data_IF_035991576989
#
_entry.id   IF_035991576989
#
_cell.length_a   1.000
_cell.length_b   1.000
_cell.length_c   1.000
_cell.angle_alpha   90.00
_cell.angle_beta   90.00
_cell.angle_gamma   90.00
#
_symmetry.space_group_name_H-M   'P 1'
#
loop_
_entity.id
_entity.type
_entity.pdbx_description
1 polymer ?
#
# COMPACT_ATOMS: atom_id res chain seq x y z
N UNK A 1 43.92 -7.09 25.22
CA UNK A 1 42.31 -6.05 25.51
C UNK A 1 41.79 -5.96 24.06
N UNK A 2 40.93 -7.68 24.12
CA UNK A 2 40.14 -7.40 22.83
C UNK A 2 39.17 -6.18 22.00
N UNK A 3 40.19 -5.76 21.04
CA UNK A 3 39.60 -4.78 20.06
C UNK A 3 37.97 -5.46 19.59
N UNK A 4 36.99 -4.93 20.31
CA UNK A 4 35.55 -4.58 19.67
C UNK A 4 35.26 -4.43 17.91
N UNK A 5 35.65 -4.89 17.05
CA UNK A 5 35.99 -4.30 15.67
C UNK A 5 33.96 -4.34 15.33
N UNK A 6 33.67 -2.78 15.61
CA UNK A 6 32.49 -2.16 15.07
C UNK A 6 32.21 -2.16 13.89
N UNK A 7 32.07 -3.50 13.60
CA UNK A 7 30.95 -3.16 11.92
C UNK A 7 30.44 -2.30 11.81
N UNK A 8 30.63 -1.16 11.08
CA UNK A 8 29.73 -0.39 10.38
C UNK A 8 28.68 -0.96 9.75
N UNK A 9 27.20 -1.30 10.52
CA UNK A 9 26.48 -1.64 9.00
C UNK A 9 26.45 -0.67 7.82
N UNK A 10 26.90 -0.93 6.93
CA UNK A 10 26.81 -0.01 5.62
C UNK A 10 24.88 0.57 5.75
N UNK A 11 25.00 1.76 5.87
CA UNK A 11 23.55 2.50 5.80
C UNK A 11 23.31 1.83 4.41
N UNK A 12 22.07 1.02 4.63
CA UNK A 12 21.25 0.91 3.31
C UNK A 12 21.22 2.31 2.34
N UNK A 13 21.65 1.96 0.95
CA UNK A 13 21.70 3.32 -0.49
C UNK A 13 20.24 3.75 -0.62
N UNK A 14 19.21 3.18 -0.04
CA UNK A 14 18.16 3.48 -0.23
C UNK A 14 17.15 3.29 1.24
N UNK A 15 16.55 4.37 1.69
CA UNK A 15 15.45 4.42 2.74
C UNK A 15 13.85 3.75 2.83
N UNK A 16 13.13 3.39 4.05
CA UNK A 16 12.22 2.61 3.64
C UNK A 16 11.75 3.36 3.09
N UNK A 17 11.51 4.76 3.09
CA UNK A 17 10.52 5.38 2.08
C UNK A 17 10.66 4.97 0.56
N UNK A 18 11.47 5.57 -0.02
CA UNK A 18 12.46 5.29 -1.47
C UNK A 18 11.84 3.76 -1.86
N UNK A 19 11.97 2.84 -0.93
CA UNK A 19 11.82 1.74 -1.25
C UNK A 19 10.34 1.40 -1.65
N UNK A 20 9.20 2.44 -0.93
CA UNK A 20 7.85 2.03 -1.36
C UNK A 20 7.33 2.92 -2.00
N UNK A 21 8.06 3.57 -2.67
CA UNK A 21 7.39 5.10 -3.64
C UNK A 21 6.64 4.27 -4.47
N UNK A 22 6.86 3.27 -5.18
CA UNK A 22 5.35 2.56 -6.26
C UNK A 22 4.26 1.86 -5.26
N UNK A 23 4.66 1.68 -4.44
CA UNK A 23 3.57 0.83 -4.02
C UNK A 23 2.50 1.51 -3.46
N UNK A 24 1.36 0.63 -3.63
CA UNK A 24 -0.15 1.07 -3.42
C UNK A 24 -0.81 -0.04 -2.11
N UNK A 25 -1.54 0.14 -1.29
CA UNK A 25 -2.45 -0.42 -0.77
C UNK A 25 -3.82 -0.91 -1.54
N UNK A 26 -4.00 -2.47 -1.45
CA UNK A 26 -4.76 -3.01 -1.57
C UNK A 26 -6.08 -2.69 -0.51
N UNK A 27 -6.96 -1.81 -0.98
CA UNK A 27 -8.54 -1.65 -0.45
C UNK A 27 -9.56 -2.06 -0.32
N UNK A 28 -9.93 -2.24 0.56
CA UNK A 28 -11.48 -3.07 -0.10
C UNK A 28 -13.05 -2.17 -0.48
N UNK A 29 -14.08 -2.76 -0.67
CA UNK A 29 -14.99 -1.73 -0.92
C UNK A 29 -15.87 -0.96 0.23
N UNK A 30 -15.57 -1.47 1.62
CA UNK A 30 -16.01 -0.07 3.08
C UNK A 30 -14.76 0.92 2.36
N UNK A 31 -13.87 0.92 2.64
CA UNK A 31 -12.84 1.54 2.24
C UNK A 31 -13.08 2.27 1.39
N UNK A 32 -13.18 2.06 -0.36
CA UNK A 32 -13.56 2.79 -1.36
C UNK A 32 -15.30 3.81 -0.94
N UNK A 33 -16.00 3.08 -0.35
CA UNK A 33 -17.32 4.01 0.07
C UNK A 33 -17.10 4.78 1.36
N UNK A 34 -16.62 4.72 1.99
CA UNK A 34 -15.93 5.80 3.35
C UNK A 34 -14.98 6.78 2.26
N UNK A 35 -14.54 6.75 1.37
CA UNK A 35 -13.62 7.67 0.67
C UNK A 35 -14.34 9.02 0.08
N UNK A 36 -13.79 10.48 1.01
CA UNK A 36 -14.03 11.14 0.55
C UNK A 36 -13.55 12.03 -0.89
N UNK A 37 -12.55 11.11 -1.59
CA UNK A 37 -12.34 11.49 -2.84
C UNK A 37 -12.16 9.92 -3.68
N UNK A 38 -13.72 9.90 -4.28
CA UNK A 38 -14.18 9.05 -5.06
C UNK A 38 -13.11 8.79 -6.36
N UNK A 39 -12.65 7.17 -6.57
CA UNK A 39 -11.71 7.63 -8.18
C UNK A 39 -12.18 6.24 -8.98
N UNK A 40 -11.98 6.53 -9.93
CA UNK A 40 -12.57 5.46 -11.34
C UNK A 40 -12.05 3.97 -11.14
N UNK A 41 -11.28 4.12 -10.19
CA UNK A 41 -10.65 2.43 -9.58
C UNK A 41 -11.90 1.78 -8.60
N UNK A 42 -11.88 2.98 -7.58
CA UNK A 42 -12.88 2.94 -6.51
C UNK A 42 -14.34 2.48 -6.92
N UNK A 43 -14.77 3.07 -7.51
CA UNK A 43 -16.11 3.50 -8.03
C UNK A 43 -15.99 1.67 -8.89
N UNK A 44 -15.84 1.47 -9.91
CA UNK A 44 -15.80 0.06 -10.73
C UNK A 44 -16.00 -1.01 -9.91
N UNK A 45 -14.46 -1.15 -8.39
CA UNK A 45 -14.41 -1.92 -7.53
C UNK A 45 -15.64 -2.61 -6.76
N UNK A 46 -16.33 -1.06 -6.33
CA UNK A 46 -17.68 -1.31 -6.02
C UNK A 46 -18.76 -1.16 -7.11
N UNK A 47 -19.21 -1.29 -8.19
CA UNK A 47 -20.08 -1.71 -9.06
C UNK A 47 -19.49 -3.43 -9.23
N UNK A 48 -18.39 -4.01 -9.27
CA UNK A 48 -18.24 -5.11 -9.54
C UNK A 48 -18.69 -5.80 -7.91
N UNK A 49 -18.05 -5.24 -6.72
CA UNK A 49 -18.91 -5.78 -5.38
C UNK A 49 -20.56 -5.64 -5.07
N UNK A 50 -21.15 -4.65 -5.83
CA UNK A 50 -22.67 -4.96 -5.59
C UNK A 50 -23.57 -6.20 -6.27
N UNK A 51 -22.57 -6.91 -6.91
CA UNK A 51 -23.23 -8.17 -7.86
C UNK A 51 -23.09 -9.57 -6.91
N UNK A 52 -24.27 -10.11 -7.04
CA UNK A 52 -24.29 -11.04 -6.09
C UNK A 52 -23.75 -12.00 -6.28
N UNK A 53 -22.66 -13.03 -5.75
CA UNK A 53 -21.82 -14.00 -6.06
C UNK A 53 -20.43 -13.58 -5.81
N UNK A 54 -19.89 -11.97 -6.20
CA UNK A 54 -18.36 -11.82 -6.36
C UNK A 54 -17.89 -11.55 -5.16
N UNK A 55 -16.50 -12.58 -5.52
CA UNK A 55 -15.58 -12.24 -4.07
C UNK A 55 -14.37 -11.21 -4.52
N UNK A 56 -14.46 -10.25 -3.64
CA UNK A 56 -13.81 -8.70 -3.45
C UNK A 56 -12.41 -9.33 -3.36
N UNK A 57 -10.64 -8.71 -4.15
CA UNK A 57 -9.66 -9.15 -3.86
C UNK A 57 -9.32 -7.96 -3.49
N UNK A 58 -9.59 -6.96 -3.59
CA UNK A 58 -9.46 -5.48 -2.72
C UNK A 58 -9.08 -4.83 -4.08
N UNK A 59 -8.79 -3.59 -4.56
CA UNK A 59 -8.22 -2.41 -5.67
C UNK A 59 -7.04 -1.66 -4.94
N UNK A 60 -5.91 -1.67 -5.61
CA UNK A 60 -4.38 -0.52 -5.42
C UNK A 60 -5.14 0.51 -5.10
N UNK A 61 -4.98 1.38 -4.18
CA UNK A 61 -5.29 2.51 -4.18
C UNK A 61 -4.51 3.66 -4.57
N UNK A 62 -4.25 4.61 -5.28
CA UNK A 62 -3.40 5.53 -5.72
C UNK A 62 -3.02 6.75 -5.30
N UNK A 63 -4.29 7.01 -3.82
CA UNK A 63 -3.96 7.89 -2.94
C UNK A 63 -3.32 7.33 -1.64
N UNK A 64 -2.54 5.88 -1.67
CA UNK A 64 -1.75 5.72 -0.91
C UNK A 64 -0.32 5.38 -1.34
N UNK A 65 -0.07 5.45 -1.95
CA UNK A 65 1.24 5.58 -2.50
C UNK A 65 2.66 5.63 -1.63
N UNK A 66 3.21 5.12 -1.46
CA UNK A 66 4.61 5.11 -0.88
C UNK A 66 3.88 4.39 1.00
N UNK A 67 2.77 4.32 1.36
CA UNK A 67 2.19 4.37 2.06
C UNK A 67 1.84 2.30 2.25
N UNK A 68 2.13 1.76 1.36
CA UNK A 68 2.19 0.05 1.28
C UNK A 68 1.91 -0.42 2.90
N UNK A 69 3.11 -0.69 3.55
CA UNK A 69 3.56 -1.04 4.59
C UNK A 69 4.12 -0.20 5.53
N UNK A 70 2.41 -0.09 6.26
CA UNK A 70 2.98 0.85 7.92
C UNK A 70 1.80 -0.09 8.84
#
# INVERSE_FOLDING_TARGET
MATKNKKKKAAPKITAAEKYQYTMKIVTSATCLACKQQCTRGLRYIDKMSKPGNIGKGVACHLTKGRAFK
#
